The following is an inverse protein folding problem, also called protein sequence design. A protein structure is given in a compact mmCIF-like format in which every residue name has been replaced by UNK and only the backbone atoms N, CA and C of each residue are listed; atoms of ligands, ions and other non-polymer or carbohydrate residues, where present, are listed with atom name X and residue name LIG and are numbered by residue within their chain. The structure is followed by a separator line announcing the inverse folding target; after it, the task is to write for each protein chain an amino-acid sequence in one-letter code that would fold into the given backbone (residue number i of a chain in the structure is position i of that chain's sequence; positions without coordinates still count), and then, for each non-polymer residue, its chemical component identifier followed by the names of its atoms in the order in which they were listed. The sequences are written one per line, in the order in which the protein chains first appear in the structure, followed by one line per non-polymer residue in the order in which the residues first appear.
data_IF_284426396709
#
_entry.id   IF_284426396709
#
_cell.length_a   1.000
_cell.length_b   1.000
_cell.length_c   1.000
_cell.angle_alpha   90.00
_cell.angle_beta   90.00
_cell.angle_gamma   90.00
#
_symmetry.space_group_name_H-M   'P 1'
#
loop_
_entity.id
_entity.type
_entity.pdbx_description
1 polymer ?
#
# COMPACT_ATOMS: atom_id res chain seq x y z
N UNK A 1 -9.56 -21.28 14.01
CA UNK A 1 -10.01 -20.32 12.58
C UNK A 1 -11.35 -18.94 12.96
N UNK A 2 -12.37 -19.17 13.67
CA UNK A 2 -13.00 -17.47 14.28
C UNK A 2 -12.24 -16.82 15.22
N UNK A 3 -11.36 -17.53 15.60
CA UNK A 3 -10.90 -16.39 17.10
C UNK A 3 -9.75 -15.75 16.33
N UNK A 4 -9.32 -15.87 15.25
CA UNK A 4 -8.29 -14.86 14.51
C UNK A 4 -9.03 -14.02 13.65
N UNK A 5 -9.87 -14.23 12.93
CA UNK A 5 -10.28 -12.85 12.39
C UNK A 5 -11.99 -11.83 13.58
N UNK A 6 -12.11 -12.66 14.22
CA UNK A 6 -12.40 -11.87 15.59
C UNK A 6 -11.35 -10.62 16.30
N UNK A 7 -10.40 -10.97 16.41
CA UNK A 7 -9.24 -10.45 17.42
C UNK A 7 -8.97 -8.93 15.94
N UNK A 8 -9.07 -9.56 14.76
CA UNK A 8 -8.25 -8.55 13.67
C UNK A 8 -9.29 -7.62 13.38
N UNK A 9 -10.77 -8.21 13.71
CA UNK A 9 -11.88 -7.11 13.55
C UNK A 9 -11.80 -5.93 15.20
N UNK A 10 -11.50 -6.34 16.18
CA UNK A 10 -11.64 -5.69 17.33
C UNK A 10 -9.66 -4.51 17.53
N UNK A 11 -8.87 -4.89 16.88
CA UNK A 11 -8.13 -3.97 16.41
C UNK A 11 -7.92 -3.14 15.68
N UNK A 12 -9.16 -3.18 14.64
CA UNK A 12 -9.48 -2.00 13.49
C UNK A 12 -10.50 -1.58 14.21
N UNK A 13 -11.24 -1.67 15.07
CA UNK A 13 -12.62 -0.70 15.12
C UNK A 13 -11.64 0.23 16.45
N UNK A 14 -10.99 1.20 15.68
CA UNK A 14 -10.57 1.95 16.48
C UNK A 14 -11.25 3.21 16.26
N UNK A 15 -11.41 4.59 17.18
CA UNK A 15 -12.47 5.71 16.63
C UNK A 15 -11.99 6.45 16.35
N UNK A 16 -10.74 6.50 16.08
CA UNK A 16 -9.25 7.07 14.82
C UNK A 16 -9.20 6.33 14.18
N UNK A 17 -9.90 5.57 13.01
CA UNK A 17 -9.71 4.90 12.15
C UNK A 17 -8.25 5.46 10.73
N UNK A 18 -8.51 6.79 10.77
CA UNK A 18 -7.99 7.56 10.05
C UNK A 18 -6.69 7.76 10.84
N UNK A 19 -6.07 8.15 11.78
CA UNK A 19 -5.04 8.05 12.44
C UNK A 19 -4.42 7.08 12.41
N UNK A 20 -5.24 6.00 13.08
CA UNK A 20 -4.84 4.56 13.00
C UNK A 20 -4.08 3.60 11.52
N UNK A 21 -4.72 4.50 10.29
CA UNK A 21 -4.64 4.09 9.21
C UNK A 21 -3.19 4.60 8.67
N UNK A 22 -2.91 5.97 8.67
CA UNK A 22 -2.07 6.58 8.76
C UNK A 22 -0.83 6.26 9.17
N UNK A 23 -1.08 5.77 10.25
CA UNK A 23 0.18 5.37 11.22
C UNK A 23 0.45 3.86 10.64
N UNK A 24 0.01 3.19 10.15
CA UNK A 24 -0.16 1.62 9.69
C UNK A 24 0.65 2.05 8.19
N UNK A 25 0.18 2.91 7.58
CA UNK A 25 0.89 2.97 5.94
C UNK A 25 1.85 3.81 5.74
N UNK A 26 2.45 4.68 6.78
CA UNK A 26 3.41 5.13 7.61
C UNK A 26 5.00 4.00 7.66
N UNK A 27 3.86 2.91 7.97
CA UNK A 27 4.86 1.70 8.81
C UNK A 27 4.56 0.46 7.57
N UNK A 28 3.68 0.53 6.23
CA UNK A 28 3.87 -0.09 5.12
C UNK A 28 4.74 -0.19 4.89
N UNK A 29 5.51 -1.60 4.44
CA UNK A 29 6.53 -1.85 3.86
C UNK A 29 6.05 -3.34 2.75
N UNK A 30 6.85 -3.49 1.46
CA UNK A 30 6.66 -4.60 0.82
C UNK A 30 7.63 -5.65 1.62
N UNK A 31 8.83 -5.33 1.56
CA UNK A 31 9.67 -6.54 2.30
C UNK A 31 9.81 -7.42 1.90
N UNK A 32 9.25 -8.49 2.60
CA UNK A 32 9.38 -9.90 1.81
C UNK A 32 8.58 -10.50 1.25
N UNK A 33 7.60 -9.82 1.40
CA UNK A 33 5.60 -9.66 0.65
C UNK A 33 6.06 -9.62 -0.65
N UNK A 34 4.89 -10.64 -1.44
CA UNK A 34 5.02 -10.39 -3.19
C UNK A 34 4.56 -8.21 -3.55
N UNK A 35 4.26 -7.94 -4.43
CA UNK A 35 3.89 -6.77 -4.71
C UNK A 35 2.48 -6.78 -4.37
N UNK A 36 1.34 -8.24 -5.13
CA UNK A 36 0.10 -8.25 -4.87
C UNK A 36 0.02 -8.43 -3.67
N UNK A 37 0.36 -8.87 -2.38
CA UNK A 37 -0.07 -8.86 -0.90
C UNK A 37 0.32 -7.16 -0.31
N UNK A 38 1.31 -6.84 -0.79
CA UNK A 38 1.66 -5.11 -0.64
C UNK A 38 0.86 -4.29 -0.86
N UNK A 39 -0.22 -4.57 -2.54
CA UNK A 39 -1.17 -3.81 -2.92
C UNK A 39 -2.71 -4.10 -2.09
N UNK A 40 -2.23 -5.30 -2.23
CA UNK A 40 -3.74 -5.35 -0.99
C UNK A 40 -4.34 -4.53 0.62
N UNK A 41 -2.57 -4.85 1.35
CA UNK A 41 -2.83 -4.17 2.24
C UNK A 41 -2.72 -2.56 2.02
N UNK A 42 -2.18 -1.96 1.24
CA UNK A 42 -2.10 -0.24 0.95
C UNK A 42 -3.54 0.13 0.29
N UNK A 43 -4.03 -0.73 -0.25
CA UNK A 43 -5.72 -0.58 -0.77
C UNK A 43 -6.48 -0.39 1.04
N UNK A 44 -6.67 -1.32 1.28
CA UNK A 44 -7.08 -1.40 2.97
C UNK A 44 -7.03 -0.51 3.82
N UNK A 45 -5.46 0.40 3.81
CA UNK A 45 -5.09 1.29 4.47
C UNK A 45 -5.77 2.38 3.90
N UNK A 46 -5.23 2.56 2.44
CA UNK A 46 -5.71 3.93 1.39
C UNK A 46 -7.26 4.46 2.46
N UNK A 47 -8.05 3.87 1.75
CA UNK A 47 -9.32 3.72 1.73
C UNK A 47 -9.32 4.82 3.03
N UNK A 48 -8.96 4.59 4.27
CA UNK A 48 -9.27 5.47 5.46
C UNK A 48 -7.83 6.44 5.83
N UNK A 49 -7.26 7.00 4.74
CA UNK A 49 -6.13 7.92 5.06
C UNK A 49 -6.68 9.69 4.54
N UNK A 50 -7.90 9.47 3.55
CA UNK A 50 -8.36 10.71 2.67
C UNK A 50 -7.34 11.59 2.15
N UNK A 51 -6.29 10.37 1.87
CA UNK A 51 -4.71 11.04 1.37
C UNK A 51 -5.72 11.64 -0.28
N UNK A 52 -4.44 12.54 -1.51
CA UNK A 52 -5.12 12.72 -2.47
C UNK A 52 -4.27 11.79 -3.51
N UNK A 53 -4.49 11.81 -4.43
CA UNK A 53 -3.56 10.49 -5.35
C UNK A 53 -2.24 10.63 -5.21
N UNK A 54 -1.78 11.72 -5.25
CA UNK A 54 -0.40 12.16 -5.02
C UNK A 54 0.18 11.83 -4.02
N UNK A 55 -0.55 12.03 -2.93
CA UNK A 55 0.25 11.93 -1.50
C UNK A 55 0.30 9.95 -1.53
N UNK A 56 -1.24 9.00 -1.96
CA UNK A 56 -0.85 7.76 -2.29
C UNK A 56 0.19 7.21 -2.90
N UNK A 57 0.15 8.11 -4.37
CA UNK A 57 1.17 7.60 -5.24
C UNK A 57 3.00 7.93 -4.58
N UNK A 58 3.02 9.05 -3.65
CA UNK A 58 4.51 9.07 -2.83
C UNK A 58 4.52 8.12 -1.99
N UNK A 59 3.53 7.51 -0.93
CA UNK A 59 3.55 6.71 -0.32
C UNK A 59 3.65 5.40 -0.66
N UNK A 60 3.00 4.98 -1.22
CA UNK A 60 3.21 3.44 -2.36
C UNK A 60 4.81 3.27 -3.06
N UNK A 61 4.85 3.97 -3.79
CA UNK A 61 6.58 4.09 -3.86
C UNK A 61 7.64 4.08 -2.80
N UNK A 62 7.16 4.68 -1.59
CA UNK A 62 7.84 4.59 -0.45
C UNK A 62 7.68 3.59 0.39
N UNK A 63 6.79 2.68 0.56
CA UNK A 63 6.92 1.35 0.83
C UNK A 63 7.16 0.33 -0.28
N UNK A 64 7.67 0.64 -1.43
CA UNK A 64 8.01 -0.65 -2.49
C UNK A 64 9.85 -0.83 -2.43
N UNK A 65 9.55 -2.13 -2.55
CA UNK A 65 10.91 -2.16 -2.64
C UNK A 65 12.07 -1.70 -3.62
N UNK A 66 13.06 -0.79 -3.24
CA UNK A 66 13.84 0.35 -4.42
C UNK A 66 13.90 -0.84 -5.63
N UNK A 67 14.73 -1.92 -5.56
CA UNK A 67 14.63 -2.50 -6.92
C UNK A 67 13.55 -2.61 -7.80
N UNK A 68 12.04 -2.50 -7.23
CA UNK A 68 10.52 -3.05 -8.19
C UNK A 68 11.37 -1.23 -8.51
N UNK A 69 11.11 0.01 -7.25
CA UNK A 69 10.86 1.33 -7.90
C UNK A 69 11.84 1.38 -9.05
N UNK A 70 13.12 1.33 -9.21
CA UNK A 70 13.98 1.56 -10.29
C UNK A 70 13.47 1.02 -11.27
N UNK A 71 12.92 -0.22 -11.46
CA UNK A 71 12.49 -0.97 -12.49
C UNK A 71 11.37 -0.24 -13.49
N UNK A 72 10.40 0.29 -12.31
CA UNK A 72 9.36 1.19 -12.78
C UNK A 72 9.59 2.56 -13.30
N UNK A 73 10.63 3.10 -12.43
CA UNK A 73 10.97 4.44 -13.14
C UNK A 73 12.06 4.04 -14.53
N UNK A 74 12.38 3.20 -14.76
CA UNK A 74 13.23 3.07 -15.79
C UNK A 74 12.30 2.70 -17.01
N UNK A 75 10.78 2.51 -17.20
CA UNK A 75 10.08 2.90 -17.91
C UNK A 75 10.13 3.71 -19.14
N UNK A 76 9.61 3.63 -20.49
CA UNK A 76 9.51 4.67 -21.58
C UNK A 76 8.71 5.50 -20.95
N UNK A 77 7.46 5.19 -20.24
CA UNK A 77 5.98 5.93 -20.17
C UNK A 77 5.70 5.17 -18.74
N UNK A 78 5.92 6.75 -17.66
CA UNK A 78 6.02 6.07 -16.29
C UNK A 78 4.22 6.49 -15.49
N UNK A 79 3.61 5.44 -14.72
CA UNK A 79 2.60 5.26 -14.98
C UNK A 79 2.06 7.11 -14.11
N UNK A 80 0.77 7.58 -14.68
CA UNK A 80 0.52 8.62 -13.70
C UNK A 80 -0.26 8.65 -12.60
N UNK A 81 -1.17 7.27 -12.42
CA UNK A 81 -1.67 6.83 -11.22
C UNK A 81 -1.25 6.00 -10.63
N UNK A 82 -2.41 5.78 -9.17
CA UNK A 82 -1.84 4.73 -8.46
C UNK A 82 -2.04 3.51 -9.08
N UNK A 83 -3.37 3.37 -10.22
CA UNK A 83 -3.87 1.56 -11.01
C UNK A 83 -2.47 1.36 -11.79
N UNK A 84 -1.75 2.61 -12.43
CA UNK A 84 -0.69 2.15 -12.92
C UNK A 84 0.55 1.61 -11.96
N UNK A 85 0.47 2.57 -11.01
CA UNK A 85 1.99 2.14 -10.43
C UNK A 85 1.24 0.67 -10.19
N UNK A 86 0.24 0.02 -9.02
CA UNK A 86 0.01 -1.25 -8.81
C UNK A 86 0.01 -2.56 -10.34
N UNK A 87 -0.29 -1.72 -11.17
CA UNK A 87 0.00 -2.78 -12.41
C UNK A 87 1.67 -3.05 -12.93
N UNK A 88 2.57 -2.21 -12.62
CA UNK A 88 3.55 -2.64 -12.91
C UNK A 88 4.46 -3.11 -11.72
N UNK A 89 3.83 -2.84 -10.60
CA UNK A 89 4.71 -3.51 -9.22
C UNK A 89 4.58 -4.97 -9.49
N UNK A 90 2.75 -5.00 -9.87
CA UNK A 90 2.48 -6.51 -10.07
C UNK A 90 3.38 -7.46 -11.45
N UNK A 91 3.58 -6.55 -12.01
CA UNK A 91 4.38 -7.17 -13.10
C UNK A 91 5.69 -7.54 -13.04
N UNK A 92 6.37 -6.84 -12.05
CA UNK A 92 8.02 -6.63 -12.21
C UNK A 92 8.50 -7.05 -11.04
N UNK A 93 7.76 -7.61 -10.16
CA UNK A 93 8.08 -8.54 -9.16
C UNK A 93 7.90 -9.99 -9.29
#
# INVERSE_FOLDING_TARGET
WKLFHATFERAFSNPDQSGTAHAKLEQLSQGNKTANEYIAMFRELAEYTNYNDIAHIEKFEQGLNHDLVDKIYSLAEMPEDLEGWYCYASHFD
#
